data_IF_280971044771
#
_entry.id   IF_280971044771
#
_cell.length_a   1.000
_cell.length_b   1.000
_cell.length_c   1.000
_cell.angle_alpha   90.00
_cell.angle_beta   90.00
_cell.angle_gamma   90.00
#
_symmetry.space_group_name_H-M   'P 1'
#
loop_
_entity.id
_entity.type
_entity.pdbx_description
1 polymer ?
#
# COMPACT_ATOMS: atom_id res chain seq x y z
N UNK A 1 21.58 -3.33 14.09
CA UNK A 1 21.08 -2.23 14.15
C UNK A 1 21.46 -1.76 15.12
N UNK A 2 22.28 -0.88 15.11
CA UNK A 2 23.38 -0.95 16.43
C UNK A 2 23.50 0.56 16.99
N UNK A 3 23.46 1.78 16.01
CA UNK A 3 23.55 3.39 16.39
C UNK A 3 22.85 3.74 14.84
N UNK A 4 22.18 5.20 15.51
CA UNK A 4 22.39 6.52 14.88
C UNK A 4 23.69 6.92 14.51
N UNK A 5 23.99 7.33 13.61
CA UNK A 5 25.55 8.01 12.79
C UNK A 5 25.63 9.17 11.96
N UNK A 6 25.83 9.95 11.92
CA UNK A 6 26.56 11.10 11.18
C UNK A 6 27.64 10.67 10.43
N UNK A 7 27.40 9.99 9.29
CA UNK A 7 28.39 9.73 7.84
C UNK A 7 28.70 10.63 7.01
N UNK A 8 30.07 11.17 7.08
CA UNK A 8 30.47 12.28 5.64
C UNK A 8 30.42 11.30 4.37
N UNK A 9 29.27 11.76 3.63
CA UNK A 9 30.02 10.91 2.05
C UNK A 9 30.31 12.37 1.33
N UNK A 10 30.92 12.02 0.50
CA UNK A 10 31.84 12.74 -0.86
C UNK A 10 30.63 12.98 -1.57
N UNK A 11 30.16 13.78 -2.35
CA UNK A 11 28.92 14.24 -3.60
C UNK A 11 30.01 14.39 -4.56
N UNK A 12 29.44 13.57 -5.83
CA UNK A 12 29.96 14.44 -7.27
C UNK A 12 29.07 14.73 -8.08
N UNK A 13 29.27 15.74 -8.71
CA UNK A 13 28.23 15.72 -10.37
C UNK A 13 28.01 14.71 -11.28
N UNK A 14 29.04 13.54 -11.19
CA UNK A 14 28.84 12.59 -12.15
C UNK A 14 28.19 11.86 -11.23
N UNK A 15 27.11 11.49 -10.41
CA UNK A 15 26.19 10.50 -10.21
C UNK A 15 25.48 10.65 -8.92
N UNK A 16 24.11 10.78 -9.40
CA UNK A 16 23.29 11.17 -8.31
C UNK A 16 23.22 10.83 -6.84
N UNK A 17 23.64 11.53 -5.78
CA UNK A 17 23.54 10.89 -4.18
C UNK A 17 22.81 10.05 -3.79
N UNK A 18 21.86 9.77 -4.42
CA UNK A 18 20.69 8.45 -3.99
C UNK A 18 21.58 7.26 -4.50
N UNK A 19 21.90 7.38 -5.59
CA UNK A 19 22.94 6.23 -6.09
C UNK A 19 23.91 5.88 -5.40
N UNK A 20 24.73 6.66 -5.49
CA UNK A 20 25.77 6.60 -4.32
C UNK A 20 25.28 6.35 -3.02
N UNK A 21 24.30 6.76 -2.61
CA UNK A 21 23.87 6.46 -1.45
C UNK A 21 23.82 5.13 -1.46
N UNK A 22 23.15 4.52 -2.50
CA UNK A 22 22.27 2.92 -2.42
C UNK A 22 24.07 2.03 -2.99
N UNK A 23 25.19 2.57 -3.48
CA UNK A 23 26.56 2.32 -3.19
C UNK A 23 26.94 1.54 -2.25
N UNK A 24 26.79 2.26 -0.74
CA UNK A 24 27.43 2.38 0.42
C UNK A 24 26.63 1.53 1.05
N UNK A 25 24.98 1.50 0.65
CA UNK A 25 24.39 0.40 1.76
C UNK A 25 23.37 0.78 2.11
N UNK A 26 22.62 2.41 1.67
CA UNK A 26 21.60 3.26 2.08
C UNK A 26 20.89 3.80 1.22
N UNK A 27 19.64 3.69 1.71
CA UNK A 27 18.37 4.44 0.63
C UNK A 27 18.07 5.78 1.36
N UNK A 28 18.23 6.88 0.80
CA UNK A 28 17.57 8.17 0.93
C UNK A 28 16.34 8.37 1.27
N UNK A 29 16.11 9.28 2.42
CA UNK A 29 14.45 9.56 2.69
C UNK A 29 14.22 10.54 1.84
N UNK A 30 14.37 11.26 1.27
CA UNK A 30 14.41 12.06 0.15
C UNK A 30 14.40 11.96 -0.99
N UNK A 31 14.60 12.45 -2.39
CA UNK A 31 14.24 12.19 -3.78
C UNK A 31 15.30 13.24 -4.17
N UNK A 32 15.20 14.37 -3.59
CA UNK A 32 16.36 15.56 -4.28
C UNK A 32 16.71 16.23 -2.36
N UNK A 33 18.35 15.81 -2.63
CA UNK A 33 19.56 15.74 -1.36
C UNK A 33 19.14 15.03 -0.05
N UNK A 34 19.04 13.93 0.18
CA UNK A 34 18.71 13.02 0.97
C UNK A 34 19.58 13.50 2.28
N UNK A 35 19.32 14.33 3.02
CA UNK A 35 19.90 14.53 4.62
C UNK A 35 19.43 13.68 5.39
N UNK A 36 18.43 12.63 5.12
CA UNK A 36 18.79 11.70 6.18
C UNK A 36 19.02 10.14 5.48
N UNK A 37 19.45 8.83 5.69
CA UNK A 37 19.61 7.70 5.09
C UNK A 37 19.21 6.86 5.95
N UNK A 38 18.56 5.45 5.14
CA UNK A 38 18.02 4.02 5.95
C UNK A 38 19.04 3.28 5.59
N UNK A 39 19.46 2.34 6.37
CA UNK A 39 20.12 1.35 6.05
C UNK A 39 19.46 0.18 4.95
N UNK A 40 19.93 -0.01 3.98
CA UNK A 40 19.07 -1.22 3.21
C UNK A 40 18.83 -2.45 3.87
N UNK A 41 19.85 -2.95 4.47
CA UNK A 41 19.58 -3.98 5.99
C UNK A 41 18.67 -3.83 6.71
N UNK A 42 18.47 -2.85 6.72
CA UNK A 42 17.38 -2.11 7.85
C UNK A 42 16.00 -2.74 6.74
N UNK A 43 15.97 -1.88 6.10
CA UNK A 43 14.54 -1.71 4.82
C UNK A 43 13.85 -3.48 4.61
N UNK A 44 14.88 -3.98 4.58
CA UNK A 44 14.83 -5.45 4.10
C UNK A 44 14.37 -6.77 5.84
N UNK A 45 14.72 -5.97 6.35
CA UNK A 45 14.46 -6.27 8.09
C UNK A 45 12.98 -6.05 8.31
N UNK A 46 12.71 -4.78 8.15
CA UNK A 46 11.49 -4.46 8.33
C UNK A 46 10.17 -5.12 7.52
N UNK A 47 10.38 -5.09 5.94
CA UNK A 47 10.14 -5.54 4.50
C UNK A 47 9.71 -6.96 5.06
N UNK A 48 10.72 -7.96 5.44
CA UNK A 48 10.55 -9.40 6.09
C UNK A 48 9.69 -9.27 7.30
N UNK A 49 9.87 -8.46 7.99
CA UNK A 49 9.00 -8.67 9.60
C UNK A 49 7.36 -8.17 8.89
N UNK A 50 7.28 -7.55 8.27
CA UNK A 50 5.89 -7.32 8.06
C UNK A 50 5.30 -7.95 7.03
N UNK A 51 6.26 -8.65 6.13
CA UNK A 51 5.65 -10.09 5.26
C UNK A 51 4.92 -11.18 6.66
N UNK A 52 5.89 -11.55 7.82
CA UNK A 52 5.34 -12.65 8.12
C UNK A 52 4.45 -12.20 9.77
N UNK A 53 4.39 -10.67 9.73
CA UNK A 53 3.69 -10.37 11.27
C UNK A 53 2.81 -9.14 11.04
N UNK A 54 2.96 -8.91 10.09
CA UNK A 54 1.94 -7.12 9.75
C UNK A 54 2.63 -6.73 10.32
N UNK A 55 3.54 -6.09 10.73
CA UNK A 55 4.20 -4.71 11.73
C UNK A 55 3.84 -3.60 11.14
N UNK A 56 3.21 -3.24 11.81
CA UNK A 56 2.85 -1.44 11.47
C UNK A 56 3.95 -0.43 11.72
N UNK A 57 3.87 0.16 10.30
CA UNK A 57 5.29 0.88 10.31
C UNK A 57 5.41 1.37 11.44
N UNK A 58 4.54 2.89 11.97
CA UNK A 58 4.35 3.44 12.66
C UNK A 58 4.90 2.62 14.30
N UNK A 59 4.27 1.77 14.43
CA UNK A 59 5.04 1.07 16.09
C UNK A 59 6.07 0.75 15.66
N UNK A 60 6.72 -0.21 15.14
CA UNK A 60 7.76 -0.65 14.72
C UNK A 60 9.37 0.88 14.55
N UNK A 61 8.48 1.75 14.39
CA UNK A 61 9.55 2.88 14.10
C UNK A 61 9.60 3.95 15.37
N UNK A 62 8.00 3.95 16.08
CA UNK A 62 8.54 4.40 17.45
C UNK A 62 9.01 3.08 18.59
N UNK A 63 9.02 2.23 18.48
CA UNK A 63 9.93 1.11 18.96
C UNK A 63 11.15 1.36 18.62
N UNK A 64 11.91 1.63 17.46
CA UNK A 64 13.44 1.50 17.14
C UNK A 64 14.06 2.73 17.81
N UNK A 65 13.04 3.88 17.79
CA UNK A 65 13.13 5.23 18.12
C UNK A 65 13.20 5.20 19.52
N UNK A 66 12.47 4.66 20.57
CA UNK A 66 12.78 4.70 21.81
C UNK A 66 13.98 3.61 21.90
N UNK A 67 14.21 2.49 21.61
CA UNK A 67 15.69 1.75 21.55
C UNK A 67 16.76 2.19 21.32
N UNK A 68 16.83 3.18 20.38
CA UNK A 68 18.00 3.92 20.02
C UNK A 68 17.87 5.25 20.92
N UNK A 69 17.33 5.94 21.68
CA UNK A 69 17.19 7.23 22.19
C UNK A 69 18.44 7.51 23.45
N UNK A 70 18.46 5.97 24.32
CA UNK A 70 19.43 5.30 25.38
C UNK A 70 20.70 5.50 24.74
N UNK A 71 20.81 5.48 23.11
CA UNK A 71 22.35 4.90 23.03
C UNK A 71 22.87 5.68 21.88
N UNK A 72 22.35 6.58 20.78
CA UNK A 72 22.69 7.26 19.86
C UNK A 72 22.23 8.71 20.26
N UNK A 73 23.19 9.84 19.17
CA UNK A 73 22.84 10.93 18.79
C UNK A 73 21.87 11.32 18.35
N UNK A 74 20.68 12.23 18.98
CA UNK A 74 19.25 12.74 18.11
C UNK A 74 19.55 13.02 17.15
N UNK A 75 18.97 12.74 15.98
CA UNK A 75 18.97 13.41 14.35
C UNK A 75 17.87 14.96 15.06
N UNK A 76 18.50 16.07 14.59
CA UNK A 76 17.84 17.16 14.82
C UNK A 76 17.53 17.59 13.86
N UNK A 77 17.08 18.45 13.27
CA UNK A 77 16.19 19.31 12.14
C UNK A 77 17.64 20.47 12.04
N UNK A 78 18.02 20.83 11.04
CA UNK A 78 19.80 22.05 11.20
C UNK A 78 18.38 22.93 11.09
N UNK A 79 19.56 23.93 12.46
CA UNK A 79 18.88 25.26 13.09
C UNK A 79 17.65 25.61 13.92
N UNK A 80 17.10 23.94 14.34
CA UNK A 80 16.24 23.73 15.76
C UNK A 80 16.72 22.95 16.44
N UNK A 81 16.45 23.38 18.06
CA UNK A 81 16.43 21.82 18.78
C UNK A 81 15.58 20.56 18.85
N UNK A 82 14.43 20.97 17.62
CA UNK A 82 13.77 19.49 17.23
C UNK A 82 13.97 18.20 17.09
N UNK A 83 13.51 17.26 17.22
CA UNK A 83 14.08 15.57 16.75
C UNK A 83 13.62 15.70 15.23
N UNK A 84 14.63 15.01 14.46
CA UNK A 84 13.73 14.88 13.20
C UNK A 84 12.41 13.45 13.42
N UNK A 85 11.18 13.67 12.30
CA UNK A 85 10.19 12.95 12.14
C UNK A 85 11.04 11.74 11.46
N UNK A 86 11.10 10.59 12.20
CA UNK A 86 12.08 9.63 11.68
C UNK A 86 10.76 8.52 11.43
N UNK A 87 9.32 8.78 11.23
CA UNK A 87 8.17 7.51 11.11
C UNK A 87 8.06 8.08 9.76
N UNK A 88 8.24 9.78 9.47
CA UNK A 88 7.80 10.23 8.03
C UNK A 88 9.16 9.68 6.93
N UNK A 89 10.37 9.66 7.93
CA UNK A 89 11.64 9.98 6.63
C UNK A 89 11.72 7.77 6.45
N UNK A 90 11.01 7.27 7.28
CA UNK A 90 11.17 5.75 6.88
C UNK A 90 10.15 5.14 6.37
N UNK A 91 8.81 5.51 6.53
CA UNK A 91 8.24 5.28 5.27
C UNK A 91 8.50 6.13 3.96
N UNK A 92 8.81 7.25 3.51
CA UNK A 92 9.67 7.16 2.12
C UNK A 92 10.50 6.22 1.93
N UNK A 93 11.42 5.81 2.61
CA UNK A 93 11.93 5.10 2.31
C UNK A 93 12.06 4.06 2.03
N UNK A 94 10.81 3.25 2.81
CA UNK A 94 9.55 1.70 2.51
C UNK A 94 9.09 1.49 1.75
N UNK A 95 8.27 2.97 0.94
CA UNK A 95 7.81 3.33 -0.18
C UNK A 95 9.05 2.91 -1.52
N UNK A 96 9.68 3.56 -1.49
CA UNK A 96 11.01 3.63 -2.33
C UNK A 96 11.32 2.48 -2.41
N UNK A 97 11.87 1.46 -1.14
CA UNK A 97 12.23 0.15 -1.24
C UNK A 97 11.45 -0.75 -1.83
N UNK A 98 9.74 -0.80 -1.67
CA UNK A 98 8.97 -1.38 -2.00
C UNK A 98 9.22 -1.55 -3.78
N UNK A 99 9.21 -0.17 -4.10
CA UNK A 99 8.91 0.38 -5.22
C UNK A 99 10.44 -0.67 -6.33
N UNK A 100 11.48 -0.63 -5.75
CA UNK A 100 12.29 -1.17 -6.38
C UNK A 100 11.97 -2.94 -6.44
N UNK A 101 11.68 -3.08 -5.23
CA UNK A 101 11.51 -4.60 -5.60
C UNK A 101 10.56 -5.03 -6.27
N UNK A 102 9.34 -4.30 -6.52
CA UNK A 102 8.30 -4.18 -7.57
C UNK A 102 8.84 -4.25 -9.02
N UNK A 103 10.13 -3.19 -9.43
CA UNK A 103 10.82 -3.00 -10.34
C UNK A 103 11.70 -4.13 -10.65
N UNK A 104 12.48 -4.69 -9.39
CA UNK A 104 12.51 -6.36 -9.75
C UNK A 104 12.43 -7.36 -10.32
N UNK A 105 11.11 -7.43 -9.06
CA UNK A 105 10.05 -8.37 -9.94
C UNK A 105 9.22 -8.13 -11.68
N UNK A 106 9.57 -6.89 -11.83
CA UNK A 106 8.85 -6.56 -13.23
C UNK A 106 10.01 -6.83 -14.15
N UNK A 107 11.45 -6.24 -13.66
CA UNK A 107 12.68 -7.22 -14.83
C UNK A 107 12.66 -8.52 -14.65
N UNK A 108 12.22 -9.34 -13.45
CA UNK A 108 12.49 -10.49 -13.56
C UNK A 108 11.22 -11.61 -14.48
N UNK A 109 10.14 -10.69 -14.62
CA UNK A 109 9.33 -11.24 -15.56
C UNK A 109 9.57 -10.89 -17.35
N UNK A 110 10.32 -9.88 -17.47
CA UNK A 110 10.67 -9.26 -18.66
C UNK A 110 11.69 -10.16 -18.79
N UNK A 111 12.53 -10.75 -17.90
CA UNK A 111 13.24 -11.65 -18.77
C UNK A 111 13.29 -13.05 -18.93
N UNK A 112 12.43 -13.24 -18.58
CA UNK A 112 11.73 -15.01 -18.65
C UNK A 112 10.74 -14.85 -19.24
N UNK A 113 10.40 -13.94 -19.71
CA UNK A 113 9.13 -13.68 -21.22
C UNK A 113 8.29 -13.91 -20.30
N UNK A 114 7.98 -14.11 -19.24
CA UNK A 114 6.56 -14.72 -19.05
C UNK A 114 5.62 -14.24 -19.32
N UNK A 115 4.25 -14.63 -19.10
CA UNK A 115 3.32 -13.96 -19.71
C UNK A 115 2.51 -14.19 -18.27
N UNK A 116 1.37 -13.19 -18.53
CA UNK A 116 0.64 -13.10 -17.51
C UNK A 116 -0.01 -13.86 -16.87
N UNK A 117 -0.24 -15.53 -17.57
CA UNK A 117 -0.55 -16.56 -17.10
C UNK A 117 0.54 -17.01 -16.43
N UNK A 118 1.54 -16.94 -16.86
CA UNK A 118 3.00 -17.85 -15.93
C UNK A 118 3.06 -17.14 -14.61
N UNK A 119 2.89 -15.91 -14.22
CA UNK A 119 2.94 -15.02 -13.17
C UNK A 119 1.57 -15.40 -12.20
N UNK A 120 0.58 -15.56 -13.01
CA UNK A 120 -0.85 -16.10 -11.98
C UNK A 120 -0.45 -17.47 -11.71
N UNK A 121 0.08 -18.43 -12.68
CA UNK A 121 0.55 -20.05 -12.34
C UNK A 121 1.68 -19.41 -11.10
N UNK A 122 2.73 -19.29 -11.07
CA UNK A 122 3.35 -19.22 -10.28
C UNK A 122 2.98 -18.81 -8.60
N UNK A 123 1.84 -18.12 -9.11
CA UNK A 123 1.13 -17.60 -7.59
C UNK A 123 0.44 -19.00 -7.02
N UNK A 124 -0.76 -19.38 -8.14
CA UNK A 124 -1.69 -20.70 -7.56
C UNK A 124 -1.49 -21.96 -9.04
N UNK A 125 -0.27 -22.54 -9.05
CA UNK A 125 -0.65 -23.42 -10.04
C UNK A 125 -1.24 -24.29 -9.91
N UNK A 126 -2.25 -24.69 -9.10
CA UNK A 126 -3.41 -25.50 -9.62
C UNK A 126 -4.36 -24.22 -9.86
N UNK A 127 -4.65 -23.37 -9.82
CA UNK A 127 -5.49 -22.52 -10.51
C UNK A 127 -5.25 -22.04 -12.43
N UNK A 128 -3.60 -22.08 -12.34
CA UNK A 128 -3.61 -21.20 -13.50
C UNK A 128 -2.36 -22.16 -14.30
N UNK A 129 -1.73 -23.08 -13.86
CA UNK A 129 -0.69 -24.01 -14.23
C UNK A 129 -0.75 -24.76 -15.10
N UNK A 130 -0.36 -25.55 -15.51
CA UNK A 130 -0.38 -26.47 -16.63
C UNK A 130 -1.44 -27.76 -16.26
N UNK A 131 -2.28 -28.39 -16.80
CA UNK A 131 -3.05 -29.45 -16.57
C UNK A 131 -2.23 -30.49 -16.62
N UNK A 132 -2.24 -30.57 -14.97
CA UNK A 132 -1.64 -31.82 -14.38
C UNK A 132 -2.87 -33.23 -14.52
N UNK A 133 -2.43 -34.59 -15.30
CA UNK A 133 -2.90 -35.64 -15.07
C UNK A 133 -3.04 -36.13 -13.77
N UNK A 134 -4.57 -36.62 -13.62
CA UNK A 134 -5.42 -36.92 -11.91
C UNK A 134 -6.19 -35.87 -11.22
N UNK A 135 -6.59 -34.74 -12.30
CA UNK A 135 -7.39 -33.71 -11.46
C UNK A 135 -9.20 -34.90 -11.93
N UNK A 136 -9.62 -34.62 -10.54
CA UNK A 136 -10.88 -35.16 -10.82
C UNK A 136 -12.58 -34.11 -11.49
N UNK A 137 -13.34 -34.95 -12.11
CA UNK A 137 -14.32 -34.35 -13.07
C UNK A 137 -15.16 -33.40 -12.26
N UNK A 138 -15.22 -33.24 -11.00
CA UNK A 138 -15.48 -32.25 -10.38
C UNK A 138 -15.18 -30.91 -9.43
N UNK A 139 -13.48 -31.33 -10.01
CA UNK A 139 -12.69 -30.32 -9.42
C UNK A 139 -12.89 -28.78 -10.22
N UNK A 140 -12.62 -27.76 -9.50
CA UNK A 140 -12.64 -26.47 -10.85
C UNK A 140 -11.84 -26.14 -11.43
N UNK A 141 -11.63 -25.63 -12.56
CA UNK A 141 -10.54 -25.29 -13.52
C UNK A 141 -9.75 -24.50 -13.21
N UNK A 142 -10.66 -22.94 -12.43
CA UNK A 142 -9.88 -21.88 -11.65
C UNK A 142 -11.23 -21.18 -10.61
N UNK A 143 -10.12 -21.05 -9.41
CA UNK A 143 -10.23 -20.48 -8.39
C UNK A 143 -10.25 -19.11 -7.98
N UNK A 144 -10.98 -18.05 -8.25
CA UNK A 144 -10.82 -16.88 -7.97
C UNK A 144 -11.12 -16.31 -7.10
N UNK A 145 -10.13 -15.51 -5.98
CA UNK A 145 -10.57 -15.40 -4.51
C UNK A 145 -10.42 -13.48 -4.92
N UNK A 146 -11.69 -13.17 -4.58
CA UNK A 146 -11.87 -11.60 -4.78
C UNK A 146 -11.43 -11.07 -3.44
N UNK A 147 -10.68 -10.47 -2.82
CA UNK A 147 -10.57 -9.76 -1.94
C UNK A 147 -11.64 -8.73 -1.79
N UNK A 148 -12.56 -8.32 -0.90
CA UNK A 148 -13.76 -7.10 -0.75
C UNK A 148 -12.79 -6.23 -0.24
N UNK A 149 -12.50 -5.05 -0.78
CA UNK A 149 -12.03 -3.98 0.00
C UNK A 149 -12.81 -3.37 0.71
N UNK A 150 -13.15 -3.43 2.32
CA UNK A 150 -13.94 -3.30 3.31
C UNK A 150 -13.94 -1.85 3.51
N UNK A 151 -14.20 -1.10 2.43
CA UNK A 151 -14.77 0.63 2.31
C UNK A 151 -16.22 0.37 3.50
N UNK A 152 -17.06 -0.75 3.32
CA UNK A 152 -18.51 -0.43 3.52
C UNK A 152 -18.86 0.24 5.28
N UNK A 153 -17.32 0.34 6.14
CA UNK A 153 -17.16 0.66 7.03
C UNK A 153 -16.78 2.55 7.15
N UNK A 154 -16.28 2.49 5.80
CA UNK A 154 -15.78 4.20 5.84
C UNK A 154 -17.08 4.98 5.53
N UNK A 155 -16.78 6.01 6.78
CA UNK A 155 -18.17 7.34 6.22
C UNK A 155 -17.73 7.98 5.45
N UNK A 156 -19.13 8.85 4.62
CA UNK A 156 -19.38 9.26 3.53
C UNK A 156 -18.91 10.26 3.47
N UNK A 157 -18.68 11.18 4.31
CA UNK A 157 -17.91 12.20 4.84
C UNK A 157 -16.56 11.96 4.32
N UNK A 158 -15.64 10.84 4.77
CA UNK A 158 -14.60 10.00 4.78
C UNK A 158 -14.44 9.78 3.17
N UNK A 159 -14.64 9.32 2.78
CA UNK A 159 -14.35 9.07 1.66
C UNK A 159 -14.34 10.08 0.74
N UNK A 160 -13.08 10.33 0.75
CA UNK A 160 -12.28 11.60 -0.58
C UNK A 160 -12.72 11.07 -1.63
N UNK A 161 -13.05 11.76 -2.84
CA UNK A 161 -12.54 11.84 -3.85
C UNK A 161 -11.35 11.26 -4.18
N UNK A 162 -10.56 10.68 -5.18
CA UNK A 162 -9.19 9.54 -5.09
C UNK A 162 -8.66 11.70 -5.09
N UNK A 163 -7.79 12.09 -3.84
CA UNK A 163 -7.17 13.16 -3.79
C UNK A 163 -5.75 12.15 -3.84
N UNK A 164 -4.83 11.91 -5.01
CA UNK A 164 -3.92 11.78 -5.37
C UNK A 164 -2.85 13.35 -6.12
N UNK A 165 -2.41 13.99 -4.86
CA UNK A 165 -1.76 14.66 -5.31
C UNK A 165 -1.16 15.29 -6.91
N UNK A 166 -1.27 14.12 -7.42
CA UNK A 166 -0.46 14.08 -9.09
C UNK A 166 -1.99 13.54 -9.61
N UNK A 167 -2.88 12.94 -9.33
CA UNK A 167 -4.07 13.05 -10.25
C UNK A 167 -3.76 11.60 -10.92
N UNK A 168 -2.74 10.54 -10.80
CA UNK A 168 -2.35 9.04 -11.04
C UNK A 168 -3.05 8.30 -10.57
N UNK A 169 -3.86 7.64 -11.27
CA UNK A 169 -4.93 6.15 -10.46
C UNK A 169 -3.77 5.24 -10.64
N UNK A 170 -3.12 4.44 -9.59
CA UNK A 170 -2.35 3.60 -9.52
C UNK A 170 -2.54 2.22 -10.66
N UNK A 171 -1.85 1.61 -11.47
CA UNK A 171 -2.39 0.44 -12.25
C UNK A 171 -3.25 -0.67 -11.33
N UNK A 172 -2.68 -0.86 -10.32
CA UNK A 172 -3.52 -1.18 -9.13
C UNK A 172 -4.74 -1.53 -8.77
N UNK A 173 -5.54 -0.38 -9.07
CA UNK A 173 -6.68 0.06 -8.89
C UNK A 173 -7.20 -0.02 -9.85
N UNK A 174 -8.60 -0.69 -10.33
CA UNK A 174 -9.71 -0.22 -11.51
C UNK A 174 -10.47 1.63 -11.27
N UNK A 175 -9.97 1.97 -12.30
CA UNK A 175 -10.69 3.31 -12.94
C UNK A 175 -12.49 3.35 -12.41
N UNK A 176 -12.75 3.99 -11.47
CA UNK A 176 -14.46 4.60 -11.42
C UNK A 176 -15.06 4.24 -12.60
N UNK A 177 -14.45 4.69 -13.70
CA UNK A 177 -15.68 4.30 -14.75
C UNK A 177 -15.38 3.06 -15.32
N UNK A 178 -14.58 2.31 -15.03
CA UNK A 178 -14.26 0.53 -15.47
C UNK A 178 -15.70 0.03 -14.46
N UNK A 179 -15.39 0.43 -13.17
CA UNK A 179 -16.21 -0.01 -11.96
C UNK A 179 -17.65 0.38 -12.04
N UNK A 180 -18.44 1.36 -12.57
CA UNK A 180 -19.53 1.74 -13.56
C UNK A 180 -20.02 0.85 -14.06
N UNK A 181 -19.48 1.09 -15.35
CA UNK A 181 -19.12 -0.27 -16.57
C UNK A 181 -19.97 -1.45 -15.92
N UNK A 182 -19.17 -2.13 -15.31
CA UNK A 182 -19.08 -3.34 -14.65
C UNK A 182 -20.52 -3.45 -13.70
N UNK A 183 -21.22 -2.13 -13.15
CA UNK A 183 -22.41 -2.42 -12.00
C UNK A 183 -23.43 -2.30 -12.91
N UNK A 184 -23.49 -1.60 -14.09
CA UNK A 184 -24.62 -1.70 -15.15
C UNK A 184 -24.53 -2.74 -16.09
N UNK A 185 -23.57 -3.56 -16.01
CA UNK A 185 -23.64 -4.68 -16.61
C UNK A 185 -24.10 -5.93 -15.64
N UNK A 186 -24.05 -5.94 -14.29
CA UNK A 186 -24.52 -6.61 -13.51
C UNK A 186 -25.91 -6.51 -12.72
N UNK A 187 -26.69 -5.13 -13.11
CA UNK A 187 -27.81 -4.79 -12.42
C UNK A 187 -28.70 -5.87 -13.30
N UNK A 188 -29.23 -6.51 -12.08
CA UNK A 188 -30.36 -7.75 -13.30
C UNK A 188 -31.03 -6.76 -13.95
N UNK A 189 -31.60 -6.86 -15.34
CA UNK A 189 -32.75 -6.75 -16.41
C UNK A 189 -33.86 -7.23 -15.90
N UNK A 190 -34.37 -5.97 -15.18
CA UNK A 190 -35.83 -6.06 -14.60
C UNK A 190 -36.94 -6.76 -15.74
N UNK A 191 -37.39 -7.79 -15.35
CA UNK A 191 -38.17 -8.68 -16.23
C UNK A 191 -39.59 -7.88 -15.97
N UNK A 192 -39.88 -7.65 -16.74
CA UNK A 192 -41.43 -7.15 -16.68
C UNK A 192 -42.14 -7.88 -16.44
N UNK A 193 -42.22 -8.40 -15.04
CA UNK A 193 -43.70 -8.96 -14.59
C UNK A 193 -44.65 -8.31 -14.41
N UNK A 194 -45.89 -8.05 -15.34
CA UNK A 194 -46.62 -7.09 -15.37
C UNK A 194 -47.38 -8.06 -14.50
N UNK A 195 -48.18 -8.09 -13.42
CA UNK A 195 -49.49 -8.21 -12.58
C UNK A 195 -49.47 -7.37 -11.57
N UNK A 196 -50.92 -6.51 -11.54
CA UNK A 196 -51.06 -5.07 -10.49
C UNK A 196 -51.55 -5.66 -9.15
N UNK A 197 -51.17 -5.43 -8.26
CA UNK A 197 -52.29 -4.92 -6.80
C UNK A 197 -51.21 -3.66 -6.37
N UNK A 198 -51.76 -2.87 -6.01
CA UNK A 198 -52.38 -1.18 -4.90
C UNK A 198 -51.63 -0.83 -4.14
N UNK A 199 -51.20 0.63 -4.72
CA UNK A 199 -50.03 1.54 -3.66
C UNK A 199 -50.77 1.59 -2.38
N UNK A 200 -49.26 0.90 -1.20
CA UNK A 200 -49.62 1.59 0.10
C UNK A 200 -48.63 2.51 0.13
N UNK A 201 -48.95 4.09 0.69
CA UNK A 201 -47.96 5.07 0.95
C UNK A 201 -47.27 4.36 2.68
N UNK A 202 -46.52 5.16 2.70
CA UNK A 202 -46.21 5.58 4.76
C UNK A 202 -45.18 4.33 4.83
N UNK A 203 -44.10 5.13 6.32
CA UNK A 203 -43.37 6.49 5.77
C UNK A 203 -41.58 6.05 6.08
N UNK A 204 -40.60 6.68 6.06
CA UNK A 204 -39.40 6.67 6.39
C UNK A 204 -39.77 6.83 7.92
N UNK A 205 -38.74 5.83 8.84
CA UNK A 205 -38.71 6.09 10.07
C UNK A 205 -36.46 6.37 9.95
N UNK A 206 -36.74 7.28 9.71
CA UNK A 206 -35.72 7.95 9.72
C UNK A 206 -35.55 8.15 11.48
N UNK A 207 -34.60 7.81 12.13
CA UNK A 207 -34.29 7.77 13.41
C UNK A 207 -33.24 8.84 13.67
N UNK A 208 -33.39 10.09 13.45
CA UNK A 208 -32.65 11.27 13.78
C UNK A 208 -32.22 11.44 15.15
N UNK A 209 -31.19 10.83 16.10
CA UNK A 209 -30.29 11.00 17.35
C UNK A 209 -29.67 12.04 16.84
N UNK A 210 -30.57 13.46 17.10
CA UNK A 210 -30.01 14.81 17.92
C UNK A 210 -28.75 14.77 18.45
N UNK A 211 -27.63 14.48 18.45
CA UNK A 211 -26.63 15.05 19.74
C UNK A 211 -26.23 16.23 20.04
N UNK A 212 -27.08 17.22 21.11
CA UNK A 212 -26.34 18.26 21.46
C UNK A 212 -25.11 19.08 21.98
N UNK A 213 -24.03 19.11 21.47
CA UNK A 213 -22.83 19.32 22.01
C UNK A 213 -23.10 20.79 22.96
N UNK A 214 -23.18 21.06 24.15
CA UNK A 214 -22.64 21.64 24.88
C UNK A 214 -21.34 22.04 24.88
N UNK A 215 -20.45 23.34 24.10
CA UNK A 215 -19.61 24.00 24.69
C UNK A 215 -19.14 24.36 26.56
N UNK A 216 -18.39 24.12 27.24
CA UNK A 216 -18.11 24.28 28.42
C UNK A 216 -16.69 25.01 28.11
N UNK A 217 -16.54 26.39 28.60
CA UNK A 217 -15.74 27.02 28.50
C UNK A 217 -13.85 26.63 28.98
#
# INVERSE_FOLDING_TARGET
MESREKLSVEMCSCTSDLVRLIWIGYMGCSPVQPRTAVSLRFLRFHHTLWKHSSVRLAAFIGAIDEYLDARSALLVVPGTNQTRDLRRCFSAAVDAYREMLRMEDEMSLLALHMEPQDALAATCPSCFGPKVPGKRADEPDHIICLDANFQQRRHLAASALWRGDTGVLPSLFMSPATVMTWKNKLEPTAQSTNTGASKKSHPADDVVVRFHLKSII
#
